data_IF_038913930568
#
_entry.id   IF_038913930568
#
_cell.length_a   1.000
_cell.length_b   1.000
_cell.length_c   1.000
_cell.angle_alpha   90.00
_cell.angle_beta   90.00
_cell.angle_gamma   90.00
#
_symmetry.space_group_name_H-M   'P 1'
#
loop_
_entity.id
_entity.type
_entity.pdbx_description
1 polymer ?
#
# COMPACT_ATOMS: atom_id res chain seq x y z
N UNK A 1 -10.72 15.00 -3.83
CA UNK A 1 -9.64 15.06 -3.08
C UNK A 1 -10.00 13.99 -2.22
N UNK A 2 -8.89 12.99 -1.91
CA UNK A 2 -8.96 12.15 -0.73
C UNK A 2 -8.64 13.06 0.85
N UNK A 3 -9.51 12.92 1.74
CA UNK A 3 -9.23 12.93 3.35
C UNK A 3 -8.73 11.94 4.13
N UNK A 4 -7.88 12.68 5.20
CA UNK A 4 -7.68 11.62 5.87
C UNK A 4 -8.52 10.39 6.98
N UNK A 5 -9.92 10.90 6.88
CA UNK A 5 -10.76 9.82 7.07
C UNK A 5 -11.66 8.60 6.18
N UNK A 6 -11.35 9.19 4.62
CA UNK A 6 -11.54 8.52 3.68
C UNK A 6 -10.51 7.42 4.09
N UNK A 7 -9.53 7.91 3.54
CA UNK A 7 -8.41 6.68 3.93
C UNK A 7 -8.22 5.61 4.90
N UNK A 8 -8.43 6.04 6.26
CA UNK A 8 -8.57 5.82 7.44
C UNK A 8 -9.47 4.22 7.22
N UNK A 9 -10.71 4.86 6.93
CA UNK A 9 -12.14 3.95 7.07
C UNK A 9 -12.00 2.88 5.54
N UNK A 10 -11.15 3.33 4.83
CA UNK A 10 -10.71 2.16 3.55
C UNK A 10 -9.67 1.36 4.34
N UNK A 11 -8.69 1.87 4.21
CA UNK A 11 -7.67 0.88 4.88
C UNK A 11 -8.28 0.14 6.06
N UNK A 12 -8.72 0.61 6.89
CA UNK A 12 -9.41 -0.37 7.77
C UNK A 12 -10.50 -1.49 7.31
N UNK A 13 -11.18 -1.26 6.05
CA UNK A 13 -12.19 -2.35 5.48
C UNK A 13 -11.10 -3.47 4.49
N UNK A 14 -10.18 -2.54 4.58
CA UNK A 14 -9.32 -3.62 3.33
C UNK A 14 -8.01 -4.24 3.86
N UNK A 15 -7.58 -3.83 4.79
CA UNK A 15 -6.31 -3.70 6.12
C UNK A 15 -5.72 -5.43 5.83
N UNK A 16 -6.79 -6.08 6.37
CA UNK A 16 -6.75 -7.54 6.41
C UNK A 16 -6.35 -8.23 5.45
N UNK A 17 -7.22 -7.72 3.88
CA UNK A 17 -7.35 -8.82 2.83
C UNK A 17 -5.81 -7.98 1.98
N UNK A 18 -5.27 -7.24 2.36
CA UNK A 18 -3.97 -6.09 1.97
C UNK A 18 -3.00 -7.12 2.77
N UNK A 19 -3.23 -7.48 3.88
CA UNK A 19 -2.01 -7.76 4.76
C UNK A 19 -1.96 -9.57 4.33
N UNK A 20 -2.75 -10.23 3.59
CA UNK A 20 -3.47 -11.57 2.90
C UNK A 20 -2.29 -11.68 1.59
N UNK A 21 -1.61 -10.56 1.49
CA UNK A 21 -1.08 -10.44 -0.24
C UNK A 21 0.18 -11.01 0.14
N UNK A 22 1.22 -11.82 -0.64
CA UNK A 22 2.29 -12.01 -0.38
C UNK A 22 3.51 -11.28 -0.50
N UNK A 23 3.87 -11.01 0.90
CA UNK A 23 5.00 -10.22 0.71
C UNK A 23 4.87 -8.51 1.11
N UNK A 24 3.68 -9.16 1.27
CA UNK A 24 3.26 -7.48 1.97
C UNK A 24 3.61 -7.75 3.64
N UNK A 25 4.12 -6.37 4.43
CA UNK A 25 4.44 -6.59 5.46
C UNK A 25 3.78 -5.75 6.46
N UNK A 26 3.13 -4.57 5.82
CA UNK A 26 2.81 -3.09 6.46
C UNK A 26 1.53 -2.98 5.68
N UNK A 27 0.61 -2.43 6.26
CA UNK A 27 -0.39 -1.48 5.81
C UNK A 27 -0.51 0.46 6.61
N UNK A 28 -0.16 1.04 5.89
CA UNK A 28 -0.15 2.59 6.61
C UNK A 28 -0.82 3.64 5.62
N UNK A 29 -1.34 4.85 6.67
CA UNK A 29 -1.60 5.63 5.52
C UNK A 29 -0.84 6.83 5.48
N UNK A 30 -0.73 7.52 4.29
CA UNK A 30 0.26 8.59 4.25
C UNK A 30 -0.09 9.10 3.25
N UNK A 31 1.33 9.93 3.04
CA UNK A 31 1.28 10.44 1.56
C UNK A 31 1.94 9.66 -0.03
N UNK A 32 1.49 10.22 -1.02
CA UNK A 32 1.89 9.46 -2.24
C UNK A 32 3.58 9.58 -2.69
N UNK A 33 4.34 8.99 -2.70
CA UNK A 33 5.35 9.34 -2.98
C UNK A 33 5.39 9.34 -4.73
N UNK A 34 6.06 10.16 -5.72
CA UNK A 34 6.46 10.50 -7.01
C UNK A 34 7.57 10.83 -7.20
N UNK A 35 8.54 10.12 -7.96
CA UNK A 35 9.66 10.07 -8.40
C UNK A 35 10.73 10.64 -7.22
N UNK A 36 10.57 9.60 -6.18
CA UNK A 36 11.22 9.76 -4.57
C UNK A 36 10.49 11.38 -3.85
N UNK A 37 9.61 11.76 -4.26
CA UNK A 37 9.33 13.33 -3.53
C UNK A 37 7.55 12.66 -3.24
N UNK A 38 8.08 13.09 -1.70
CA UNK A 38 6.43 13.33 -0.90
C UNK A 38 5.62 14.21 -1.73
N UNK A 39 4.36 13.81 -2.22
CA UNK A 39 3.39 14.87 -2.39
C UNK A 39 1.99 15.13 -1.33
N UNK A 40 1.33 15.83 -1.84
CA UNK A 40 0.37 16.39 -0.89
C UNK A 40 -0.83 15.20 -0.82
N UNK A 41 -0.72 14.58 -1.75
CA UNK A 41 -2.21 13.15 -2.17
C UNK A 41 -2.06 12.36 -0.89
N UNK A 42 -2.91 12.38 -0.19
CA UNK A 42 -3.22 10.92 0.80
C UNK A 42 -3.42 9.57 -0.37
N UNK A 43 -2.69 8.89 0.16
CA UNK A 43 -2.81 7.21 -0.12
C UNK A 43 -3.19 6.51 1.49
N UNK A 44 -2.96 5.05 0.30
CA UNK A 44 -2.82 3.97 1.65
C UNK A 44 -1.13 3.27 1.37
N UNK A 45 -0.40 3.45 1.96
CA UNK A 45 0.85 2.33 1.74
C UNK A 45 1.03 1.24 2.28
N UNK A 46 1.15 0.61 1.01
CA UNK A 46 1.45 -1.01 1.40
C UNK A 46 3.14 -1.06 1.73
N UNK A 47 3.67 -1.74 2.44
CA UNK A 47 4.88 -1.67 2.68
C UNK A 47 4.83 -3.72 2.51
N UNK A 48 6.03 -3.80 1.47
CA UNK A 48 6.37 -4.69 0.88
C UNK A 48 7.84 -5.33 1.33
N UNK A 49 8.62 -6.59 1.54
CA UNK A 49 9.91 -7.22 1.63
C UNK A 49 10.27 -6.44 0.28
N UNK A 50 9.77 -6.96 -1.11
CA UNK A 50 10.49 -6.69 -2.69
C UNK A 50 9.31 -6.42 -3.17
N UNK A 51 9.51 -5.85 -3.92
CA UNK A 51 8.99 -5.39 -5.13
C UNK A 51 9.43 -6.36 -6.23
N UNK A 52 8.06 -7.01 -6.67
CA UNK A 52 8.07 -7.83 -8.00
C UNK A 52 7.47 -7.73 -9.21
N UNK A 53 7.84 -7.98 -10.47
CA UNK A 53 6.82 -7.50 -11.41
C UNK A 53 5.63 -8.26 -11.43
N UNK A 54 5.07 -7.59 -12.36
CA UNK A 54 3.40 -8.36 -12.39
C UNK A 54 3.46 -10.42 -12.57
N UNK A 55 4.28 -10.28 -13.66
CA UNK A 55 4.64 -11.39 -14.32
C UNK A 55 4.88 -12.28 -13.32
N UNK A 56 5.36 -12.00 -12.42
CA UNK A 56 6.22 -12.67 -10.77
C UNK A 56 5.21 -13.25 -9.99
N UNK A 57 3.85 -12.25 -10.17
CA UNK A 57 2.85 -12.38 -9.06
C UNK A 57 2.03 -13.08 -9.38
N UNK A 58 1.34 -13.76 -8.29
CA UNK A 58 -0.20 -14.36 -8.81
C UNK A 58 -1.10 -13.20 -9.13
N UNK A 59 -1.97 -13.22 -9.71
CA UNK A 59 -2.94 -12.19 -9.60
C UNK A 59 -3.83 -11.89 -8.40
N UNK A 60 -3.90 -12.76 -7.27
CA UNK A 60 -4.42 -12.27 -6.15
C UNK A 60 -3.50 -11.44 -5.05
N UNK A 61 -2.33 -11.88 -6.27
CA UNK A 61 -1.05 -10.56 -4.49
C UNK A 61 -0.88 -9.51 -5.67
N UNK A 62 -1.54 -9.48 -6.80
CA UNK A 62 -1.36 -7.61 -7.84
C UNK A 62 -1.83 -6.78 -6.49
N UNK A 63 -1.25 -5.75 -5.78
CA UNK A 63 -2.04 -4.22 -4.93
C UNK A 63 -2.76 -3.73 -6.10
N UNK A 64 -3.62 -3.43 -6.03
CA UNK A 64 -4.84 -2.59 -7.52
C UNK A 64 -3.74 -1.03 -6.92
N UNK A 65 -3.82 -0.08 -8.13
CA UNK A 65 -3.21 0.71 -7.80
C UNK A 65 -4.54 2.18 -6.81
N UNK A 66 -5.46 1.61 -6.51
CA UNK A 66 -6.59 2.27 -6.14
C UNK A 66 -7.86 1.49 -5.03
N UNK A 67 -7.87 1.73 -4.41
CA UNK A 67 -9.18 1.09 -3.55
C UNK A 67 -9.85 1.75 -3.60
N UNK A 68 -11.54 2.34 -3.99
CA UNK A 68 -12.57 2.69 -3.24
C UNK A 68 -12.83 4.45 -3.55
N UNK A 69 -11.59 4.43 -4.60
CA UNK A 69 -11.21 6.08 -4.71
C UNK A 69 -10.16 6.68 -3.82
N UNK A 70 -9.33 5.59 -2.94
CA UNK A 70 -7.96 5.91 -2.35
C UNK A 70 -6.75 5.61 -3.26
N UNK A 71 -5.98 6.23 -3.66
CA UNK A 71 -4.43 5.96 -4.51
C UNK A 71 -3.67 5.05 -3.35
N UNK A 72 -3.48 3.69 -3.59
CA UNK A 72 -2.18 2.78 -2.79
C UNK A 72 -0.58 3.38 -3.08
N UNK A 73 -0.16 3.44 -2.56
CA UNK A 73 1.61 3.38 -2.28
C UNK A 73 2.05 1.93 -2.29
N UNK A 74 2.94 1.35 -3.37
CA UNK A 74 3.65 0.78 -2.93
C UNK A 74 5.16 0.45 -2.50
N UNK A 75 5.70 0.38 -0.95
CA UNK A 75 7.53 0.95 -0.65
C UNK A 75 7.63 -0.52 -0.33
N UNK A 76 8.83 -0.58 -1.31
CA UNK A 76 9.63 -1.88 -0.45
C UNK A 76 10.91 -1.04 0.48
N UNK A 77 10.67 -2.10 1.65
CA UNK A 77 10.92 -1.70 2.83
C UNK A 77 12.01 -2.89 3.35
N UNK A 78 12.33 -4.10 2.78
CA UNK A 78 13.16 -5.17 2.88
C UNK A 78 12.12 -6.05 4.42
N UNK A 79 12.94 -6.56 5.05
CA UNK A 79 12.14 -7.25 5.82
C UNK A 79 12.27 -6.20 7.24
N UNK A 80 11.08 -5.99 7.59
CA UNK A 80 10.84 -5.48 9.05
C UNK A 80 10.85 -6.36 10.08
N UNK A 81 12.03 -6.19 11.12
CA UNK A 81 11.85 -6.72 12.66
C UNK A 81 11.80 -5.80 13.57
N UNK A 82 10.91 -6.00 14.36
CA UNK A 82 11.31 -5.61 15.61
C UNK A 82 12.29 -6.29 16.62
N UNK A 83 12.61 -5.32 17.20
CA UNK A 83 13.56 -5.46 18.14
C UNK A 83 12.90 -5.41 19.46
#
# INVERSE_FOLDING_TARGET
>A
MVTMEKAREVKKKHEAELMKKSGVVGVAIGYKHIDGRETNQICIVCYVVEKKTEEDLETRDIIPEEIEGVPIDVVETGRIQAF
#
